data_IF_564178455201
#
_entry.id   IF_564178455201
#
_cell.length_a   1.000
_cell.length_b   1.000
_cell.length_c   1.000
_cell.angle_alpha   90.00
_cell.angle_beta   90.00
_cell.angle_gamma   90.00
#
_symmetry.space_group_name_H-M   'P 1'
#
loop_
_entity.id
_entity.type
_entity.pdbx_description
1 polymer ?
#
# COMPACT_ATOMS: atom_id res chain seq x y z
N UNK A 1 -4.76 -9.90 5.34
CA UNK A 1 -4.38 -8.83 3.76
C UNK A 1 -3.25 -7.54 4.85
N UNK A 2 -2.06 -7.78 4.44
CA UNK A 2 -1.54 -6.38 4.51
C UNK A 2 -1.02 -5.40 3.04
N UNK A 3 -1.64 -4.01 2.99
CA UNK A 3 -1.36 -3.44 1.96
C UNK A 3 -0.16 -3.06 1.37
N UNK A 4 0.85 -3.23 2.25
CA UNK A 4 2.17 -2.72 1.43
C UNK A 4 2.72 -1.88 2.65
N UNK A 5 4.42 -1.58 2.61
CA UNK A 5 4.60 -0.50 2.73
C UNK A 5 5.15 -1.12 4.47
N UNK A 6 5.75 -2.37 4.25
CA UNK A 6 6.24 -2.29 5.45
C UNK A 6 7.35 -2.36 6.13
N UNK A 7 8.11 -1.38 4.83
CA UNK A 7 9.68 -1.24 5.57
C UNK A 7 9.58 0.34 5.30
N UNK A 8 10.64 1.07 5.32
CA UNK A 8 10.99 2.20 5.64
C UNK A 8 10.32 3.55 6.49
N UNK A 9 10.17 2.43 7.81
CA UNK A 9 9.84 3.42 8.58
C UNK A 9 11.25 4.65 8.78
N UNK A 10 10.67 5.84 9.65
CA UNK A 10 11.93 7.29 9.66
C UNK A 10 12.45 6.42 10.43
N UNK A 11 14.31 6.39 9.68
CA UNK A 11 15.45 6.47 10.40
C UNK A 11 15.96 7.71 10.99
N UNK A 12 15.59 8.32 11.76
CA UNK A 12 15.80 9.63 11.93
C UNK A 12 16.80 9.03 13.26
N UNK A 13 18.12 10.06 13.58
CA UNK A 13 18.42 10.35 14.62
C UNK A 13 18.01 11.04 15.40
N UNK A 14 17.76 10.86 16.70
CA UNK A 14 16.94 11.39 17.55
C UNK A 14 17.34 12.99 17.61
N UNK A 15 18.48 13.80 17.12
CA UNK A 15 18.64 15.05 17.06
C UNK A 15 18.36 16.09 15.49
N UNK A 16 18.48 14.94 14.58
CA UNK A 16 17.10 15.52 13.74
C UNK A 16 15.69 15.17 13.33
N UNK A 17 15.45 14.52 14.44
CA UNK A 17 13.66 14.69 14.52
C UNK A 17 13.53 16.06 14.54
N UNK A 18 12.26 16.58 13.86
CA UNK A 18 11.94 17.53 13.84
C UNK A 18 11.54 18.11 15.23
N UNK A 19 11.79 18.96 16.05
CA UNK A 19 11.96 18.76 17.61
C UNK A 19 10.75 20.59 17.39
N UNK A 20 10.47 21.09 16.48
CA UNK A 20 9.29 21.87 16.03
C UNK A 20 7.80 20.98 15.25
N UNK A 21 7.66 19.38 15.92
CA UNK A 21 7.02 18.93 15.37
C UNK A 21 5.48 19.60 16.35
N UNK A 22 4.90 19.81 15.67
CA UNK A 22 3.43 20.51 15.68
C UNK A 22 3.01 19.72 17.27
N UNK A 23 2.49 20.13 18.39
CA UNK A 23 2.08 20.05 19.77
C UNK A 23 0.54 18.75 19.20
N UNK A 24 1.05 17.22 19.54
CA UNK A 24 -0.05 16.44 18.75
C UNK A 24 0.81 15.58 17.88
N UNK A 25 1.66 16.35 17.17
CA UNK A 25 2.50 15.21 16.22
C UNK A 25 2.74 13.95 16.54
N UNK A 26 2.16 12.26 16.34
CA UNK A 26 2.39 11.01 17.19
C UNK A 26 3.52 10.87 17.70
N UNK A 27 4.85 11.43 17.05
CA UNK A 27 6.15 11.21 16.98
C UNK A 27 7.03 12.68 18.33
N UNK A 28 6.09 13.59 18.38
CA UNK A 28 6.68 14.53 19.19
C UNK A 28 6.90 13.73 20.54
N UNK A 29 8.56 13.73 21.38
CA UNK A 29 9.41 13.72 22.44
C UNK A 29 9.49 11.78 22.19
N UNK A 30 9.04 10.90 21.19
CA UNK A 30 9.62 9.57 21.13
C UNK A 30 11.06 9.02 20.61
N UNK A 31 12.02 8.37 20.93
CA UNK A 31 12.73 8.35 20.22
C UNK A 31 12.33 7.64 18.65
N UNK A 32 12.82 7.73 18.01
CA UNK A 32 12.26 6.97 16.90
C UNK A 32 13.39 5.65 16.89
N UNK A 33 12.68 4.64 16.84
CA UNK A 33 13.97 3.51 15.90
C UNK A 33 13.00 3.10 14.30
N UNK A 34 13.85 2.66 13.48
CA UNK A 34 13.49 1.89 12.23
C UNK A 34 13.17 0.58 12.36
N UNK A 35 12.45 0.08 12.78
CA UNK A 35 11.39 -1.15 13.00
C UNK A 35 11.22 -2.16 11.65
N UNK A 36 11.42 -1.55 10.76
CA UNK A 36 11.47 -2.32 9.39
C UNK A 36 11.89 -3.95 9.39
N UNK A 37 13.16 -4.12 9.90
CA UNK A 37 13.84 -5.21 10.07
C UNK A 37 12.61 -6.14 11.28
N UNK A 38 12.08 -5.80 12.15
CA UNK A 38 11.56 -6.00 12.86
C UNK A 38 10.04 -6.43 12.30
N UNK A 39 9.19 -5.74 11.54
CA UNK A 39 8.12 -5.58 10.96
C UNK A 39 8.09 -6.84 10.48
N UNK A 40 9.32 -6.82 9.12
CA UNK A 40 9.56 -8.15 7.95
C UNK A 40 9.72 -9.26 9.03
N UNK A 41 10.72 -9.34 10.63
CA UNK A 41 10.76 -11.04 10.40
C UNK A 41 9.61 -11.18 11.01
N UNK A 42 8.58 -10.07 11.85
CA UNK A 42 7.36 -10.58 12.87
C UNK A 42 6.47 -11.30 10.97
N UNK A 43 6.03 -10.47 10.74
CA UNK A 43 5.17 -10.97 9.27
C UNK A 43 5.61 -12.02 8.87
N UNK A 44 7.07 -12.23 8.57
CA UNK A 44 7.93 -13.42 7.57
C UNK A 44 6.86 -14.78 9.18
N UNK A 45 7.61 -14.59 10.21
CA UNK A 45 7.04 -15.43 11.55
C UNK A 45 5.71 -15.87 11.42
N UNK A 46 4.38 -14.62 11.35
CA UNK A 46 3.38 -15.56 11.08
C UNK A 46 3.05 -15.98 9.87
N UNK A 47 3.69 -15.61 8.78
CA UNK A 47 3.05 -16.15 7.60
C UNK A 47 3.68 -17.83 7.74
N UNK A 48 4.68 -18.02 8.19
CA UNK A 48 5.34 -19.61 8.25
C UNK A 48 4.35 -19.77 9.58
N UNK A 49 3.99 -19.80 10.76
CA UNK A 49 3.20 -20.09 11.92
C UNK A 49 1.64 -20.45 10.60
N UNK A 50 0.91 -19.63 10.13
CA UNK A 50 0.22 -19.81 9.59
C UNK A 50 -0.46 -19.62 7.65
N UNK A 51 0.39 -20.74 7.27
CA UNK A 51 0.45 -20.63 5.80
C UNK A 51 -1.11 -20.59 4.95
N UNK A 52 -0.73 -19.70 4.24
CA UNK A 52 -1.60 -19.88 3.67
C UNK A 52 -3.20 -18.22 4.38
N UNK A 53 -2.76 -17.98 5.15
CA UNK A 53 -3.33 -17.00 6.11
C UNK A 53 -2.80 -15.60 6.14
N UNK A 54 -2.20 -15.93 5.97
CA UNK A 54 -1.37 -14.05 5.87
C UNK A 54 -0.74 -13.47 4.37
N UNK A 55 -1.36 -12.47 3.55
CA UNK A 55 -1.28 -12.32 2.85
C UNK A 55 -0.76 -10.67 3.08
N UNK A 56 0.19 -10.31 2.01
CA UNK A 56 1.13 -9.07 1.95
C UNK A 56 0.71 -8.54 0.66
N UNK A 57 0.75 -7.13 0.24
CA UNK A 57 0.75 -6.95 -1.29
C UNK A 57 2.17 -6.16 -1.52
N UNK A 58 2.59 -6.24 -2.45
CA UNK A 58 3.89 -5.33 -2.58
C UNK A 58 3.29 -3.81 -2.46
N UNK A 59 4.12 -3.01 -1.63
CA UNK A 59 3.99 -1.66 -1.76
C UNK A 59 5.65 -0.85 -3.01
N UNK A 60 4.98 0.44 -2.56
CA UNK A 60 6.58 1.46 -3.26
C UNK A 60 7.38 1.03 -2.47
N UNK A 61 7.30 1.21 -1.31
CA UNK A 61 8.62 0.73 -0.73
C UNK A 61 9.55 -0.51 -0.59
N UNK A 62 8.49 -1.46 -0.71
CA UNK A 62 9.26 -2.36 -1.19
C UNK A 62 9.70 -2.48 -2.43
N UNK A 63 8.56 -2.07 -3.30
CA UNK A 63 9.25 -1.89 -4.70
C UNK A 63 10.84 -1.27 -5.09
N UNK A 64 10.77 -0.49 -4.05
CA UNK A 64 12.42 -0.06 -4.21
C UNK A 64 13.71 -0.72 -3.66
N UNK A 65 13.69 -1.97 -3.56
CA UNK A 65 14.42 -3.00 -3.07
C UNK A 65 14.76 -3.84 -4.36
N UNK A 66 13.57 -4.18 -5.45
CA UNK A 66 13.74 -4.97 -6.27
C UNK A 66 13.20 -4.47 -8.05
N UNK A 67 14.34 -3.32 -7.97
CA UNK A 67 14.06 -2.24 -9.07
C UNK A 67 13.07 -1.12 -9.35
N UNK A 68 12.61 -0.50 -8.41
CA UNK A 68 11.25 0.57 -8.38
C UNK A 68 12.36 1.48 -8.06
N UNK A 69 11.84 3.09 -7.85
CA UNK A 69 12.19 4.31 -7.62
C UNK A 69 12.32 3.96 -5.95
N UNK A 70 13.71 4.82 -6.00
CA UNK A 70 13.84 4.97 -4.67
C UNK A 70 13.21 6.02 -3.55
N UNK A 71 12.57 5.65 -2.88
CA UNK A 71 12.23 6.64 -2.14
C UNK A 71 13.36 7.75 -0.82
N UNK A 72 13.27 9.44 -0.71
CA UNK A 72 13.50 9.70 0.26
C UNK A 72 12.65 11.22 1.05
N UNK A 73 11.88 10.40 1.80
CA UNK A 73 11.27 11.28 2.69
C UNK A 73 11.88 10.70 4.06
N UNK A 74 12.64 10.28 4.47
CA UNK A 74 13.33 9.99 5.68
C UNK A 74 14.48 10.39 5.98
N UNK A 75 15.50 9.52 4.76
CA UNK A 75 16.78 9.54 4.34
C UNK A 75 16.67 9.81 3.07
N UNK A 76 18.14 10.31 2.68
CA UNK A 76 18.11 10.48 1.07
C UNK A 76 18.16 9.50 0.12
N UNK A 77 18.57 8.13 0.65
CA UNK A 77 17.94 6.85 -0.14
C UNK A 77 17.71 5.84 0.99
N UNK A 78 16.45 5.83 0.89
CA UNK A 78 15.61 4.79 2.33
C UNK A 78 16.06 3.59 2.05
N UNK A 79 16.06 2.69 0.55
CA UNK A 79 16.44 1.19 0.30
C UNK A 79 17.96 1.32 0.76
N UNK A 80 18.68 2.00 0.08
CA UNK A 80 20.60 1.87 0.86
C UNK A 80 20.56 2.06 1.93
N UNK A 81 19.89 2.76 3.05
CA UNK A 81 19.96 2.89 4.24
C UNK A 81 19.85 1.58 4.92
N UNK A 82 18.36 0.96 4.83
CA UNK A 82 18.37 -0.54 4.81
C UNK A 82 19.19 -1.79 4.43
N UNK A 83 19.25 -1.27 3.57
CA UNK A 83 20.24 -2.28 3.09
C UNK A 83 21.65 -3.02 3.48
N UNK A 84 22.70 -1.45 3.77
CA UNK A 84 23.65 -1.27 4.46
C UNK A 84 23.73 -1.67 6.01
N UNK A 85 22.40 -1.42 6.42
CA UNK A 85 21.90 -1.79 7.96
C UNK A 85 21.75 -3.38 8.18
N UNK A 86 20.97 -3.58 7.73
CA UNK A 86 20.95 -5.39 7.28
C UNK A 86 22.04 -5.92 6.80
N UNK A 87 22.97 -5.55 6.00
CA UNK A 87 24.00 -6.38 5.34
C UNK A 87 23.48 -7.34 4.42
N UNK A 88 24.47 -7.58 3.24
CA UNK A 88 24.08 -7.89 2.24
C UNK A 88 22.91 -9.50 2.36
N UNK A 89 23.66 -10.07 2.78
CA UNK A 89 22.61 -11.61 2.79
C UNK A 89 21.32 -11.61 3.34
N UNK A 90 20.54 -10.45 4.21
CA UNK A 90 19.45 -10.25 4.67
C UNK A 90 18.78 -9.42 3.73
N UNK A 91 19.59 -8.63 2.76
CA UNK A 91 19.20 -7.89 1.71
C UNK A 91 18.92 -8.53 0.43
N UNK A 92 19.25 -9.42 0.16
CA UNK A 92 19.04 -10.45 -0.74
C UNK A 92 17.52 -11.57 -0.18
N UNK A 93 17.63 -11.87 0.99
CA UNK A 93 16.44 -12.55 1.96
C UNK A 93 15.33 -11.57 1.24
N UNK A 94 15.81 -10.27 1.55
CA UNK A 94 14.49 -9.51 1.72
C UNK A 94 14.08 -9.19 0.59
N UNK A 95 14.95 -8.65 -0.30
CA UNK A 95 14.12 -8.82 -2.14
C UNK A 95 14.08 -9.90 -2.74
N UNK A 96 14.51 -11.46 -2.24
CA UNK A 96 13.68 -12.60 -2.63
C UNK A 96 12.23 -12.41 -2.15
N UNK A 97 12.19 -11.88 -0.52
CA UNK A 97 10.59 -12.06 -0.26
C UNK A 97 9.96 -11.08 -1.07
N UNK A 98 10.48 -10.06 -1.39
CA UNK A 98 9.58 -8.79 -2.06
C UNK A 98 9.11 -9.16 -3.58
N UNK A 99 9.77 -10.01 -4.53
CA UNK A 99 9.56 -10.38 -5.36
C UNK A 99 8.62 -11.44 -5.32
N UNK A 100 7.86 -11.97 -4.19
CA UNK A 100 7.34 -13.32 -4.27
C UNK A 100 5.75 -12.28 -4.13
N UNK A 101 5.51 -10.84 -3.47
CA UNK A 101 4.53 -10.31 -3.00
C UNK A 101 3.22 -10.02 -4.32
N UNK A 102 2.51 -10.89 -4.06
CA UNK A 102 1.06 -10.16 -5.34
C UNK A 102 0.88 -8.48 -5.13
N UNK A 103 0.70 -7.91 -6.49
CA UNK A 103 0.01 -6.52 -6.24
C UNK A 103 -0.99 -6.00 -5.90
N UNK A 104 -1.91 -7.16 -6.45
CA UNK A 104 -3.79 -7.16 -6.09
C UNK A 104 -4.35 -8.13 -5.60
N UNK A 105 -4.85 -8.25 -4.37
CA UNK A 105 -6.05 -8.99 -4.17
C UNK A 105 -7.09 -9.08 -4.33
N UNK A 106 -7.98 -10.05 -4.89
CA UNK A 106 -9.41 -10.25 -4.97
C UNK A 106 -10.20 -11.10 -4.09
N UNK A 107 -11.64 -10.58 -3.39
CA UNK A 107 -12.45 -11.11 -2.77
C UNK A 107 -13.70 -11.81 -3.48
N UNK A 108 -14.44 -12.44 -2.93
CA UNK A 108 -15.35 -12.89 -3.62
C UNK A 108 -16.42 -12.04 -3.03
N UNK A 109 -16.12 -11.44 -2.06
CA UNK A 109 -17.33 -10.48 -1.67
C UNK A 109 -17.48 -9.17 -1.72
N UNK A 110 -16.83 -9.20 -3.20
CA UNK A 110 -16.90 -7.68 -3.94
C UNK A 110 -15.48 -6.64 -3.81
N UNK A 111 -14.83 -6.91 -3.49
CA UNK A 111 -13.30 -6.44 -2.99
C UNK A 111 -12.23 -6.57 -3.36
N UNK A 112 -11.72 -5.60 -4.10
CA UNK A 112 -10.48 -5.50 -4.73
C UNK A 112 -9.42 -4.87 -3.97
N UNK A 113 -8.15 -5.51 -3.66
CA UNK A 113 -7.26 -4.78 -2.69
C UNK A 113 -6.02 -4.31 -3.87
N UNK A 114 -5.30 -3.27 -3.59
CA UNK A 114 -4.25 -2.61 -3.83
C UNK A 114 -3.24 -1.88 -3.03
N UNK A 115 -2.20 -1.61 -3.09
CA UNK A 115 -1.35 -0.98 -2.22
C UNK A 115 -2.03 0.87 -2.54
N UNK A 116 -1.86 1.10 -3.46
CA UNK A 116 -2.44 2.67 -3.99
C UNK A 116 -3.60 2.14 -4.86
N UNK A 117 -3.61 3.37 -4.95
CA UNK A 117 -5.23 3.18 -6.26
C UNK A 117 -5.47 2.89 -7.10
N UNK A 118 -6.45 2.02 -7.39
CA UNK A 118 -6.31 1.05 -8.69
C UNK A 118 -6.15 1.41 -9.84
N UNK A 119 -5.27 0.89 -11.07
CA UNK A 119 -4.81 1.58 -11.98
C UNK A 119 -5.78 1.42 -12.82
N UNK A 120 -6.36 2.90 -13.46
CA UNK A 120 -7.15 2.43 -14.54
C UNK A 120 -6.65 2.23 -16.27
N UNK A 121 -5.44 1.81 -16.12
CA UNK A 121 -5.19 1.46 -17.14
C UNK A 121 -5.39 -0.50 -17.22
N UNK A 122 -5.42 -0.83 -16.18
CA UNK A 122 -6.25 -2.23 -15.53
C UNK A 122 -7.60 -2.66 -17.17
N UNK A 123 -7.21 -3.66 -17.99
CA UNK A 123 -8.29 -3.72 -18.68
C UNK A 123 -9.06 -5.56 -18.52
N UNK A 124 -7.77 -5.89 -17.77
CA UNK A 124 -8.17 -7.59 -17.74
C UNK A 124 -7.09 -8.19 -16.59
N UNK A 125 -7.77 -8.73 -15.61
CA UNK A 125 -6.95 -9.65 -14.67
C UNK A 125 -5.39 -9.81 -15.09
N UNK A 126 -5.71 -10.61 -16.29
CA UNK A 126 -4.20 -11.01 -16.91
C UNK A 126 -2.90 -9.95 -17.25
N UNK A 127 -3.73 -8.77 -17.23
CA UNK A 127 -2.69 -7.84 -17.58
C UNK A 127 -1.65 -7.51 -16.39
N UNK A 128 -2.25 -8.24 -15.26
CA UNK A 128 -1.01 -8.45 -14.00
C UNK A 128 -0.21 -9.05 -14.33
N UNK A 129 -0.48 -10.31 -14.94
CA UNK A 129 0.51 -11.49 -15.54
C UNK A 129 2.02 -10.89 -16.18
N UNK A 130 1.72 -9.59 -16.65
CA UNK A 130 2.97 -9.41 -17.73
C UNK A 130 3.78 -8.33 -16.90
N UNK A 131 3.26 -7.93 -15.83
CA UNK A 131 4.29 -6.63 -15.12
C UNK A 131 5.81 -7.46 -14.71
N UNK A 132 6.66 -6.77 -14.99
CA UNK A 132 8.11 -6.99 -15.07
C UNK A 132 8.20 -5.97 -13.55
N UNK A 133 8.68 -6.27 -12.21
CA UNK A 133 9.19 -5.16 -11.28
C UNK A 133 10.21 -4.24 -11.43
N UNK A 134 10.78 -4.69 -12.46
CA UNK A 134 12.34 -4.33 -12.92
C UNK A 134 11.94 -2.94 -13.69
N UNK A 135 10.39 -2.79 -14.39
CA UNK A 135 10.10 -1.66 -15.25
C UNK A 135 8.93 -0.82 -14.59
N UNK A 136 9.18 0.70 -14.40
CA UNK A 136 8.24 1.25 -13.53
C UNK A 136 8.25 2.89 -14.99
N UNK A 137 7.11 3.34 -14.70
CA UNK A 137 6.67 4.42 -15.95
C UNK A 137 5.64 4.92 -14.42
N UNK A 138 5.99 6.51 -14.04
CA UNK A 138 5.19 7.11 -13.27
C UNK A 138 4.12 7.82 -13.87
N UNK A 139 2.76 7.53 -12.90
CA UNK A 139 1.79 7.74 -13.18
C UNK A 139 1.51 9.18 -13.78
N UNK A 140 1.20 9.79 -14.43
CA UNK A 140 0.82 11.21 -14.83
C UNK A 140 -0.23 12.03 -14.27
N UNK A 141 0.76 13.03 -13.64
CA UNK A 141 -0.40 13.80 -13.07
C UNK A 141 -1.13 14.81 -13.99
N UNK A 142 -1.48 14.62 -14.85
CA UNK A 142 -2.56 15.23 -15.91
C UNK A 142 -3.12 14.05 -16.59
N UNK A 143 -4.93 15.65 -16.09
CA UNK A 143 -6.19 15.12 -16.79
C UNK A 143 -6.08 15.61 -18.32
N UNK A 144 -5.20 15.46 -19.06
CA UNK A 144 -5.03 15.60 -20.66
C UNK A 144 -4.96 14.31 -21.39
N UNK A 145 -6.09 13.80 -22.16
CA UNK A 145 -5.65 12.51 -22.94
C UNK A 145 -4.89 12.82 -24.07
N UNK A 146 -3.53 12.17 -23.64
CA UNK A 146 -2.29 12.30 -24.79
C UNK A 146 -2.44 11.40 -25.70
N UNK A 147 -3.05 11.57 -27.05
CA UNK A 147 -2.82 10.79 -28.06
C UNK A 147 -2.21 9.51 -27.83
N UNK A 148 -3.40 7.76 -27.77
CA UNK A 148 -2.47 7.15 -27.82
C UNK A 148 -1.89 6.33 -29.16
N UNK A 149 -0.48 7.09 -29.17
CA UNK A 149 0.59 6.46 -30.02
C UNK A 149 1.09 5.02 -29.63
N UNK A 150 0.65 4.12 -29.90
CA UNK A 150 1.55 3.08 -30.00
C UNK A 150 2.65 2.58 -28.84
N UNK A 151 2.08 2.59 -27.43
CA UNK A 151 2.90 1.95 -26.63
C UNK A 151 3.53 0.57 -26.95
N UNK A 152 4.52 0.17 -26.64
CA UNK A 152 5.06 -0.71 -26.23
C UNK A 152 4.08 -1.90 -25.55
N UNK A 153 3.70 -3.20 -25.61
CA UNK A 153 3.31 -3.81 -24.94
C UNK A 153 4.02 -3.46 -23.35
N UNK A 154 5.30 -3.74 -23.08
CA UNK A 154 5.75 -4.11 -22.04
C UNK A 154 5.99 -2.28 -21.75
N UNK A 155 5.55 -1.16 -22.04
CA UNK A 155 5.09 0.28 -21.77
C UNK A 155 3.77 -0.04 -20.63
N UNK A 156 2.83 -0.88 -21.28
CA UNK A 156 1.59 -0.40 -20.68
C UNK A 156 1.59 -1.41 -19.67
N UNK A 157 2.73 -2.49 -19.26
CA UNK A 157 2.46 -3.11 -17.77
C UNK A 157 3.08 -2.71 -16.62
N UNK A 158 4.58 -1.69 -17.18
CA UNK A 158 5.41 -0.75 -16.33
C UNK A 158 4.48 0.24 -16.24
N UNK A 159 3.25 1.43 -16.70
CA UNK A 159 2.50 1.80 -16.26
C UNK A 159 1.61 1.43 -15.30
N UNK A 160 1.19 0.35 -15.73
CA UNK A 160 0.15 -0.72 -14.31
C UNK A 160 0.71 -0.56 -13.03
N UNK A 161 1.90 -0.95 -13.39
CA UNK A 161 2.63 -1.19 -12.15
C UNK A 161 3.32 0.55 -11.37
N UNK A 162 3.46 1.46 -12.20
CA UNK A 162 3.25 2.42 -11.42
C UNK A 162 2.35 3.30 -10.61
N UNK A 163 0.82 2.58 -11.62
CA UNK A 163 -0.50 2.96 -10.80
C UNK A 163 -0.80 2.46 -9.73
N UNK A 164 -0.71 1.10 -9.98
CA UNK A 164 -0.92 0.70 -8.24
C UNK A 164 -0.18 0.72 -7.42
N UNK A 165 1.16 1.43 -7.64
CA UNK A 165 2.31 1.72 -6.39
C UNK A 165 1.91 2.84 -6.39
N UNK A 166 1.97 4.13 -6.90
CA UNK A 166 1.94 5.37 -6.75
C UNK A 166 0.89 6.52 -6.67
N UNK A 167 -0.27 6.14 -7.23
CA UNK A 167 -1.65 6.86 -7.35
C UNK A 167 -1.78 7.06 -6.15
N UNK A 168 -2.79 7.94 -5.57
CA UNK A 168 -3.24 8.10 -4.43
C UNK A 168 -4.82 8.05 -4.48
N UNK A 169 -6.08 8.69 -5.69
CA UNK A 169 -6.88 8.45 -5.79
C UNK A 169 -7.44 8.27 -7.01
N UNK A 170 -8.85 7.57 -7.67
CA UNK A 170 -8.97 7.91 -8.86
C UNK A 170 -10.45 8.84 -8.68
N UNK A 171 -10.89 9.21 -9.67
CA UNK A 171 -11.91 10.07 -10.20
C UNK A 171 -13.09 8.81 -9.83
N UNK A 172 -13.81 8.92 -9.38
CA UNK A 172 -15.20 8.02 -8.99
C UNK A 172 -15.40 7.22 -10.67
N UNK A 173 -15.49 8.05 -11.17
CA UNK A 173 -16.59 7.39 -12.47
C UNK A 173 -15.70 6.54 -13.63
N UNK A 174 -14.00 6.15 -13.18
CA UNK A 174 -13.35 5.96 -13.45
C UNK A 174 -13.04 4.27 -12.13
N UNK A 175 -12.93 4.89 -11.16
CA UNK A 175 -12.93 3.66 -10.50
C UNK A 175 -14.56 2.93 -10.56
N UNK A 176 -14.94 3.24 -10.93
CA UNK A 176 -16.75 2.18 -11.05
C UNK A 176 -16.63 1.56 -12.63
N UNK A 177 -15.48 1.86 -13.68
CA UNK A 177 -15.86 1.65 -14.36
C UNK A 177 -14.53 0.68 -14.85
N UNK A 178 -13.11 0.65 -14.04
CA UNK A 178 -12.49 -0.53 -13.65
C UNK A 178 -13.04 -1.64 -12.85
N UNK A 179 -13.64 -1.20 -11.85
CA UNK A 179 -14.03 -2.04 -10.89
C UNK A 179 -14.98 -3.49 -11.80
N UNK A 180 -16.47 -2.87 -12.30
CA UNK A 180 -17.00 -3.74 -13.46
C UNK A 180 -16.05 -4.41 -13.98
N UNK A 181 -14.70 -4.40 -14.64
CA UNK A 181 -13.72 -4.85 -15.81
C UNK A 181 -13.60 -5.86 -14.47
N UNK A 182 -13.21 -6.08 -13.49
CA UNK A 182 -12.32 -7.35 -12.98
C UNK A 182 -13.65 -7.70 -11.92
N UNK A 183 -14.89 -7.44 -12.36
CA UNK A 183 -15.62 -7.96 -11.24
C UNK A 183 -15.71 -7.34 -9.53
N UNK A 184 -15.62 -6.24 -9.39
CA UNK A 184 -15.64 -5.84 -8.12
C UNK A 184 -16.44 -5.11 -7.97
N UNK A 185 -16.80 -4.59 -6.60
CA UNK A 185 -17.59 -3.37 -6.33
C UNK A 185 -17.05 -2.13 -5.75
N UNK A 186 -15.64 -2.16 -4.86
CA UNK A 186 -15.02 -1.69 -4.17
C UNK A 186 -13.76 -1.85 -3.95
N UNK A 187 -12.78 -0.73 -4.61
CA UNK A 187 -11.46 -0.99 -4.46
C UNK A 187 -11.22 -0.46 -2.63
N UNK A 188 -10.32 -1.28 -2.11
CA UNK A 188 -9.43 -0.86 -1.03
C UNK A 188 -8.18 -0.90 -0.82
N UNK A 189 -7.87 -0.05 -0.53
CA UNK A 189 -5.72 0.46 -0.79
C UNK A 189 -5.39 1.38 0.43
N UNK A 190 -4.04 1.58 0.25
CA UNK A 190 -3.47 2.36 1.27
C UNK A 190 -2.52 3.59 0.38
N UNK A 191 -1.75 3.14 0.93
CA UNK A 191 -0.16 4.17 0.53
C UNK A 191 -0.41 5.43 0.53
N UNK A 192 -1.52 6.31 1.31
CA UNK A 192 -2.03 7.53 1.62
C UNK A 192 -2.36 7.52 2.97
N UNK A 193 -1.36 8.61 3.69
CA UNK A 193 -1.77 8.23 5.31
C UNK A 193 -3.12 9.21 5.65
N UNK A 194 -4.16 8.41 5.72
CA UNK A 194 -5.16 9.25 6.15
C UNK A 194 -5.27 9.31 7.94
N UNK A 195 -5.15 10.80 8.34
CA UNK A 195 -5.01 11.18 10.03
C UNK A 195 -6.12 10.30 10.81
N UNK A 196 -7.69 10.04 9.72
CA UNK A 196 -8.41 9.72 10.84
C UNK A 196 -8.69 8.14 10.56
N UNK A 197 -7.73 7.29 9.97
CA UNK A 197 -7.15 5.80 9.95
C UNK A 197 -7.96 5.27 8.60
N UNK A 198 -9.60 6.35 7.92
CA UNK A 198 -9.84 5.59 6.44
C UNK A 198 -10.71 7.00 5.76
N UNK A 199 -10.69 7.08 4.64
CA UNK A 199 -11.22 7.59 3.98
C UNK A 199 -12.30 7.17 2.86
N UNK A 200 -13.25 7.14 2.44
CA UNK A 200 -14.47 6.92 1.72
C UNK A 200 -14.36 7.96 0.53
N UNK A 201 -14.31 7.66 -1.11
CA UNK A 201 -14.32 8.20 -2.37
C UNK A 201 -15.36 7.62 -2.73
N UNK A 202 -16.21 8.73 -3.07
CA UNK A 202 -17.19 8.12 -3.83
C UNK A 202 -18.47 6.71 -3.15
N UNK A 203 -18.81 5.85 -3.75
CA UNK A 203 -19.45 4.92 -3.64
C UNK A 203 -18.50 3.30 -3.90
N UNK A 204 -17.37 3.41 -4.60
CA UNK A 204 -16.31 2.63 -4.79
C UNK A 204 -15.16 2.97 -4.40
N UNK A 205 -14.79 3.59 -3.61
CA UNK A 205 -13.35 3.59 -3.12
C UNK A 205 -13.14 3.70 -1.57
N UNK A 206 -12.12 2.82 -1.09
CA UNK A 206 -11.63 3.60 0.72
C UNK A 206 -10.63 2.81 0.48
N UNK A 207 -10.20 4.31 1.28
CA UNK A 207 -8.38 4.22 1.82
C UNK A 207 -8.26 3.96 3.34
N UNK A 208 -7.44 3.42 3.29
CA UNK A 208 -7.19 2.25 4.45
C UNK A 208 -5.93 3.01 5.03
N UNK A 209 -5.86 3.07 6.44
CA UNK A 209 -4.52 3.95 6.59
C UNK A 209 -4.19 3.07 8.11
N UNK A 210 -3.00 2.71 8.49
CA UNK A 210 -2.28 2.23 9.93
C UNK A 210 -1.03 2.42 10.06
N UNK A 211 -0.57 3.96 8.86
CA UNK A 211 1.14 4.24 8.81
C UNK A 211 1.18 4.44 10.75
N UNK A 212 2.62 4.58 10.42
CA UNK A 212 3.74 4.97 11.85
C UNK A 212 3.26 6.39 12.11
N UNK A 213 2.85 7.56 11.23
CA UNK A 213 2.60 8.71 11.83
C UNK A 213 1.52 9.12 12.36
N UNK A 214 0.47 8.01 12.47
CA UNK A 214 -0.31 8.29 12.56
C UNK A 214 -1.05 7.93 14.31
N UNK A 215 -1.79 8.93 15.31
CA UNK A 215 -1.89 8.20 16.45
C UNK A 215 -2.84 6.76 16.41
N UNK A 216 -2.20 6.34 17.50
CA UNK A 216 -2.58 4.79 17.21
C UNK A 216 -4.51 5.24 17.66
N UNK A 217 -5.11 5.51 18.16
CA UNK A 217 -6.87 5.73 18.03
C UNK A 217 -7.16 5.74 17.08
N UNK A 218 -5.86 6.19 16.02
CA UNK A 218 -7.12 7.18 14.34
C UNK A 218 -6.63 5.43 13.84
N UNK A 219 -5.89 4.07 14.25
CA UNK A 219 -5.43 3.49 13.29
C UNK A 219 -6.83 2.84 12.83
N UNK A 220 -7.17 2.22 12.07
CA UNK A 220 -8.07 1.43 11.23
C UNK A 220 -7.91 0.25 10.00
N UNK A 221 -8.29 -1.08 10.75
CA UNK A 221 -8.46 -2.22 10.12
C UNK A 221 -9.46 -2.55 9.41
N UNK A 222 -10.00 -3.15 8.19
CA UNK A 222 -11.50 -3.90 7.71
C UNK A 222 -11.18 -5.54 8.17
N UNK A 223 -12.53 -5.22 8.68
CA UNK A 223 -12.46 -6.55 8.88
C UNK A 223 -14.00 -7.55 8.04
N UNK A 224 -14.12 -8.08 7.00
CA UNK A 224 -15.15 -8.38 5.92
C UNK A 224 -15.23 -9.87 6.45
N UNK A 225 -16.46 -10.11 6.23
CA UNK A 225 -17.41 -11.56 5.78
C UNK A 225 -17.32 -12.10 4.48
N UNK A 226 -16.19 -12.91 3.78
CA UNK A 226 -16.24 -13.45 3.00
C UNK A 226 -17.15 -14.32 1.67
N UNK A 227 -18.64 -14.60 2.87
CA UNK A 227 -19.23 -15.03 1.97
C UNK A 227 -21.02 -13.66 2.31
N UNK A 228 -20.60 -12.39 2.13
CA UNK A 228 -21.28 -11.43 2.19
C UNK A 228 -21.26 -10.15 0.92
N UNK A 229 -22.01 -9.75 0.65
CA UNK A 229 -21.70 -8.97 -0.72
C UNK A 229 -21.71 -7.59 -0.40
N UNK A 230 -20.58 -6.75 -0.73
CA UNK A 230 -20.06 -5.22 -0.34
C UNK A 230 -20.29 -4.44 -1.82
N UNK A 231 -21.46 -3.75 -1.61
CA UNK A 231 -21.91 -3.03 -2.99
C UNK A 231 -21.41 -1.52 -3.29
N UNK A 232 -21.57 -1.04 -2.01
CA UNK A 232 -20.88 0.37 -1.47
C UNK A 232 -19.94 0.54 -0.80
N UNK A 233 -19.44 1.36 -0.75
CA UNK A 233 -18.58 1.66 1.10
C UNK A 233 -19.46 2.25 2.04
N UNK A 234 -20.46 2.58 1.81
CA UNK A 234 -21.40 2.95 2.94
C UNK A 234 -21.86 1.17 3.47
N UNK A 235 -21.68 0.25 2.88
CA UNK A 235 -22.00 -1.06 3.55
C UNK A 235 -20.66 -1.18 4.30
N UNK A 236 -19.56 -0.67 4.17
CA UNK A 236 -18.66 -0.93 5.25
C UNK A 236 -18.61 0.19 6.76
N UNK A 237 -19.11 -0.41 8.11
CA UNK A 237 -19.88 0.38 8.91
C UNK A 237 -18.71 0.56 10.08
N UNK A 238 -18.20 1.83 9.86
CA UNK A 238 -17.78 1.97 11.65
C UNK A 238 -18.12 1.37 13.19
N UNK A 239 -17.15 0.30 13.67
CA UNK A 239 -17.25 -0.49 14.70
C UNK A 239 -17.72 -1.77 14.35
N UNK A 240 -17.90 -2.21 12.85
CA UNK A 240 -18.65 -3.32 12.60
C UNK A 240 -17.42 -3.67 11.48
N UNK A 241 -17.21 -3.25 10.14
CA UNK A 241 -16.39 -3.66 9.23
C UNK A 241 -15.21 -2.79 9.71
N UNK A 242 -15.06 -1.68 9.89
CA UNK A 242 -14.04 -0.84 10.11
C UNK A 242 -14.02 -0.57 11.44
N UNK A 243 -13.12 -1.11 12.54
CA UNK A 243 -12.50 -1.11 13.23
C UNK A 243 -11.44 -0.34 13.68
N UNK A 244 -11.01 0.30 15.05
CA UNK A 244 -9.74 0.69 15.31
C UNK A 244 -8.79 -0.33 15.85
N UNK A 245 -7.70 -0.62 15.46
CA UNK A 245 -6.16 -1.35 15.58
C UNK A 245 -5.80 -2.05 16.41
N UNK A 246 -6.32 -0.61 17.50
CA UNK A 246 -6.28 -0.91 19.17
C UNK A 246 -7.69 -0.35 20.01
N UNK A 247 -7.39 -1.15 20.97
CA UNK A 247 -8.63 -0.96 21.85
C UNK A 247 -8.29 0.70 22.49
N UNK A 248 -9.44 1.29 22.93
CA UNK A 248 -9.34 2.68 23.46
C UNK A 248 -8.94 2.08 24.94
N UNK A 249 -8.12 2.50 25.46
CA UNK A 249 -8.03 2.47 26.72
C UNK A 249 -8.68 3.33 27.92
N UNK A 250 -10.05 2.70 28.43
CA UNK A 250 -11.07 2.67 28.55
C UNK A 250 -10.30 4.06 30.06
#
# INVERSE_FOLDING_TARGET
LLLGDLVHGPYLDPSSWPQDAPSGHPLAGRPYRDESPAVLLGVQLLASRHPGRIHVLLGNHEHAHIGGPRTALFARDEATALEQRIGIEASLHMASFFRSLPIVAWAPCGLLFSHAAPAVELLRIEDLEAIDYRRYIAPRRTDKPRSTKSSKPGDHAARLLGQLLWEHVLPPFKAQSLLARVNAQIAVYGHTIIPTGYQAIGFEQLILSTSFGMRDEHKTVLLVDLDEHYLTVDSLRPGIELLPLYEHPS
#
